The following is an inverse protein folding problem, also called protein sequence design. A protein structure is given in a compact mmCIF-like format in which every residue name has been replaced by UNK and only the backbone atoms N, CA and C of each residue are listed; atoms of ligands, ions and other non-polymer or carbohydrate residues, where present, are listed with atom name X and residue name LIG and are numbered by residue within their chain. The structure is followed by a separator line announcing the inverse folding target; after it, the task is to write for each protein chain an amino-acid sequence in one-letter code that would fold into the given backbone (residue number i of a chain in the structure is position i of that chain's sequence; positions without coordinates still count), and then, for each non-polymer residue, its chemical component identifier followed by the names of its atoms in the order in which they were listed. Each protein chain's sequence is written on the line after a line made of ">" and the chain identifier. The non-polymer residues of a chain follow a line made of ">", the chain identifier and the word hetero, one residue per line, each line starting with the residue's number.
data_IF_872958207953
#
_entry.id   IF_872958207953
#
_cell.length_a   1.000
_cell.length_b   1.000
_cell.length_c   1.000
_cell.angle_alpha   90.00
_cell.angle_beta   90.00
_cell.angle_gamma   90.00
#
_symmetry.space_group_name_H-M   'P 1'
#
loop_
_entity.id
_entity.type
_entity.pdbx_description
1 polymer ?
#
# COMPACT_ATOMS: atom_id res chain seq x y z
N UNK A 1 -83.98 -7.75 61.57
CA UNK A 1 -83.75 -6.85 60.32
C UNK A 1 -82.57 -6.00 60.79
N UNK A 2 -81.12 -6.67 60.35
CA UNK A 2 -79.81 -6.36 60.96
C UNK A 2 -79.22 -5.63 59.63
N UNK A 3 -78.93 -4.55 59.05
CA UNK A 3 -78.15 -4.12 58.52
C UNK A 3 -76.54 -3.75 59.02
N UNK A 4 -76.00 -4.44 58.40
CA UNK A 4 -74.44 -4.88 58.55
C UNK A 4 -73.73 -3.44 57.59
N UNK A 5 -73.26 -2.61 58.15
CA UNK A 5 -72.22 -1.65 57.03
C UNK A 5 -71.07 -2.22 57.14
N UNK A 6 -70.22 -2.22 55.99
CA UNK A 6 -69.30 -2.88 55.18
C UNK A 6 -68.34 -1.50 55.14
N UNK A 7 -67.23 -1.29 55.78
CA UNK A 7 -66.27 -0.08 55.88
C UNK A 7 -65.00 -0.87 54.89
N UNK A 8 -64.85 0.09 53.59
CA UNK A 8 -63.79 -0.04 52.46
C UNK A 8 -62.86 0.35 53.39
N UNK A 9 -61.76 -0.15 53.34
CA UNK A 9 -60.38 0.30 53.36
C UNK A 9 -59.46 0.69 52.62
N UNK A 10 -59.56 1.49 51.83
CA UNK A 10 -58.37 2.13 50.52
C UNK A 10 -57.70 2.20 51.29
N UNK A 11 -56.23 0.92 50.60
CA UNK A 11 -54.89 1.21 50.84
C UNK A 11 -54.18 1.68 49.61
N UNK A 12 -54.15 2.84 49.53
CA UNK A 12 -52.67 3.88 48.63
C UNK A 12 -51.25 2.73 48.68
N UNK A 13 -51.09 2.28 47.34
CA UNK A 13 -49.37 1.48 47.29
C UNK A 13 -48.93 2.80 46.48
N UNK A 14 -47.97 3.12 47.14
CA UNK A 14 -46.93 4.47 46.60
C UNK A 14 -46.29 3.53 45.74
N UNK A 15 -46.28 3.22 44.78
CA UNK A 15 -44.99 2.55 44.07
C UNK A 15 -43.87 3.73 43.41
N UNK A 16 -42.51 3.58 43.80
CA UNK A 16 -41.54 4.37 43.99
C UNK A 16 -40.97 3.30 42.77
N UNK A 17 -41.32 4.01 41.26
CA UNK A 17 -40.47 3.50 40.32
C UNK A 17 -38.89 4.15 40.26
N UNK A 18 -38.27 3.19 40.52
CA UNK A 18 -36.48 3.28 40.14
C UNK A 18 -36.77 3.11 38.48
N UNK A 19 -36.06 3.98 37.91
CA UNK A 19 -36.25 4.41 36.22
C UNK A 19 -34.73 3.69 36.77
N UNK A 20 -34.63 1.97 36.24
CA UNK A 20 -33.69 1.40 36.06
C UNK A 20 -32.92 2.04 34.97
N UNK A 21 -31.97 2.81 34.73
CA UNK A 21 -31.40 3.48 33.69
C UNK A 21 -30.59 2.23 32.53
N UNK A 22 -31.74 1.61 31.89
CA UNK A 22 -31.45 0.27 30.73
C UNK A 22 -29.54 1.22 30.09
N UNK A 23 -29.03 0.80 30.76
CA UNK A 23 -27.23 0.54 30.20
C UNK A 23 -27.57 -0.43 28.32
N UNK A 24 -27.54 0.14 27.53
CA UNK A 24 -27.93 -0.53 26.33
C UNK A 24 -26.82 -1.95 26.17
N UNK A 25 -26.94 -2.84 26.64
CA UNK A 25 -26.40 -3.94 25.76
C UNK A 25 -25.24 -3.73 25.13
N UNK A 26 -24.15 -3.08 25.24
CA UNK A 26 -22.89 -3.23 24.64
C UNK A 26 -23.39 -4.63 23.65
N UNK A 27 -23.22 -5.08 22.33
CA UNK A 27 -22.77 -6.65 21.83
C UNK A 27 -21.53 -6.97 21.77
N UNK A 28 -20.82 -8.24 21.85
CA UNK A 28 -20.08 -8.54 22.05
C UNK A 28 -18.98 -7.69 21.73
N UNK A 29 -18.07 -7.19 22.05
CA UNK A 29 -16.87 -6.36 21.38
C UNK A 29 -15.75 -7.30 20.42
N UNK A 30 -15.90 -6.50 19.37
CA UNK A 30 -14.59 -7.13 18.37
C UNK A 30 -13.87 -8.08 18.62
N UNK A 31 -13.13 -8.68 18.58
CA UNK A 31 -11.95 -9.49 18.71
C UNK A 31 -10.69 -8.14 18.46
N UNK A 32 -9.94 -8.11 19.49
CA UNK A 32 -8.71 -7.20 19.14
C UNK A 32 -9.41 -5.49 19.81
N UNK A 33 -10.81 -5.42 20.55
CA UNK A 33 -11.22 -4.09 20.73
C UNK A 33 -11.59 -4.31 22.61
N UNK A 34 -11.41 -3.29 22.91
CA UNK A 34 -11.64 -3.05 24.12
C UNK A 34 -12.04 -1.94 24.70
N UNK A 35 -12.25 -1.27 26.11
CA UNK A 35 -12.80 -0.05 26.13
C UNK A 35 -11.56 0.67 25.51
N UNK A 36 -10.36 0.59 25.87
CA UNK A 36 -9.53 1.58 25.73
C UNK A 36 -8.47 0.94 24.40
N UNK A 37 -8.62 -0.03 24.07
CA UNK A 37 -7.70 -0.32 22.75
C UNK A 37 -8.18 -1.16 21.75
N UNK A 38 -7.54 -0.58 20.85
CA UNK A 38 -7.53 -2.00 19.58
C UNK A 38 -6.42 -2.11 19.30
N UNK A 39 -6.50 -3.31 18.77
CA UNK A 39 -5.01 -4.24 19.03
C UNK A 39 -5.04 -4.71 17.04
N UNK A 40 -3.49 -4.40 16.43
CA UNK A 40 -3.81 -4.82 15.33
C UNK A 40 -1.96 -5.02 14.90
N UNK A 41 -1.88 -6.28 13.90
CA UNK A 41 -0.73 -6.61 14.02
C UNK A 41 -0.63 -6.41 11.88
N UNK A 42 0.75 -6.54 11.56
CA UNK A 42 1.02 -6.96 10.42
C UNK A 42 1.73 -7.99 9.31
N UNK A 43 1.64 -8.26 8.59
CA UNK A 43 2.97 -9.22 7.71
C UNK A 43 3.39 -8.60 6.57
N UNK A 44 4.58 -8.98 6.75
CA UNK A 44 5.43 -7.82 6.07
C UNK A 44 6.46 -9.34 5.27
N UNK A 45 7.25 -9.07 4.23
CA UNK A 45 7.88 -9.91 3.43
C UNK A 45 9.74 -8.84 4.49
N UNK A 46 10.39 -9.89 5.82
CA UNK A 46 11.21 -9.00 6.38
C UNK A 46 12.26 -9.61 5.75
N UNK A 47 12.14 -11.30 5.46
CA UNK A 47 13.40 -11.97 5.01
C UNK A 47 12.72 -12.47 3.37
N UNK A 48 13.69 -12.85 2.46
CA UNK A 48 13.83 -13.25 1.06
C UNK A 48 14.92 -13.71 0.74
N UNK A 49 15.08 -15.11 0.20
CA UNK A 49 16.08 -15.71 -0.46
C UNK A 49 16.74 -14.34 -1.68
N UNK A 50 16.00 -13.59 -2.69
CA UNK A 50 16.39 -12.66 -3.31
C UNK A 50 16.47 -11.35 -2.59
N UNK A 51 16.61 -11.19 -1.42
CA UNK A 51 17.13 -10.13 -0.81
C UNK A 51 15.77 -9.02 -0.41
N UNK A 52 15.23 -8.61 -0.89
CA UNK A 52 14.20 -8.19 -0.87
C UNK A 52 13.18 -7.88 0.47
N UNK A 53 13.32 -7.36 0.69
CA UNK A 53 12.53 -7.00 2.62
C UNK A 53 11.68 -5.61 2.37
N UNK A 54 10.50 -6.06 3.26
CA UNK A 54 9.80 -4.15 3.43
C UNK A 54 9.60 -4.16 4.84
N UNK A 55 10.56 -4.62 5.63
CA UNK A 55 10.80 -4.45 6.97
C UNK A 55 10.33 -3.13 7.46
N UNK A 56 10.65 -2.19 6.72
CA UNK A 56 10.63 -0.71 7.02
C UNK A 56 9.08 -0.78 7.38
N UNK A 57 8.35 -1.21 6.90
CA UNK A 57 6.83 -1.10 6.69
C UNK A 57 6.37 -0.89 8.18
N UNK A 58 7.17 -2.19 8.63
CA UNK A 58 6.93 -1.79 10.53
C UNK A 58 7.00 -0.01 11.07
N UNK A 59 7.99 0.37 10.95
CA UNK A 59 8.23 1.26 11.52
C UNK A 59 7.35 2.58 11.25
N UNK A 60 6.80 3.13 9.81
CA UNK A 60 6.11 3.91 9.10
C UNK A 60 5.17 3.53 9.96
N UNK A 61 4.31 2.12 10.27
CA UNK A 61 3.06 2.08 11.04
C UNK A 61 3.06 2.45 12.23
N UNK A 62 4.36 1.95 12.45
CA UNK A 62 4.27 2.10 14.17
C UNK A 62 4.26 4.07 14.53
N UNK A 63 5.16 4.56 13.73
CA UNK A 63 5.17 5.75 13.86
C UNK A 63 4.28 6.84 13.15
N UNK A 64 3.05 6.50 12.53
CA UNK A 64 1.46 6.87 12.54
C UNK A 64 0.73 6.29 14.10
N UNK A 65 0.84 4.74 14.92
CA UNK A 65 0.29 4.75 15.17
C UNK A 65 0.41 5.43 16.81
N UNK A 66 2.08 5.66 17.04
CA UNK A 66 2.31 6.87 18.34
C UNK A 66 1.66 7.54 17.94
N UNK A 67 2.07 8.29 16.71
CA UNK A 67 0.89 9.52 16.74
C UNK A 67 0.00 9.81 17.28
N UNK A 68 -1.08 9.08 16.48
CA UNK A 68 -2.44 8.82 17.14
C UNK A 68 -2.49 8.93 18.56
N UNK A 69 -2.01 7.57 19.20
CA UNK A 69 -2.17 7.39 20.44
C UNK A 69 -1.37 8.46 21.66
N UNK A 70 -0.39 9.18 20.74
CA UNK A 70 -0.30 10.41 21.74
C UNK A 70 -1.70 11.61 21.71
N UNK A 71 -2.14 11.66 20.38
CA UNK A 71 -3.56 12.66 20.43
C UNK A 71 -4.15 11.99 20.98
N UNK A 72 -4.62 10.67 21.71
CA UNK A 72 -5.16 10.38 22.50
C UNK A 72 -5.98 9.78 22.19
N UNK A 73 -5.23 8.81 20.77
CA UNK A 73 -6.20 7.70 20.32
C UNK A 73 -7.26 7.57 19.07
N UNK A 74 -8.01 6.99 19.20
CA UNK A 74 -9.22 6.82 18.30
C UNK A 74 -10.22 6.29 19.26
N UNK A 75 -11.43 7.90 19.19
CA UNK A 75 -12.24 7.69 20.09
C UNK A 75 -12.16 7.05 21.39
N UNK A 76 -11.42 7.61 22.30
CA UNK A 76 -10.63 7.34 23.58
C UNK A 76 -9.67 6.04 23.41
N UNK A 77 -9.69 5.25 22.43
CA UNK A 77 -8.75 4.03 22.35
C UNK A 77 -7.67 4.32 22.05
N UNK A 78 -6.08 3.53 22.60
CA UNK A 78 -5.31 3.40 22.02
C UNK A 78 -5.03 2.64 20.82
N UNK A 79 -3.84 2.44 19.85
CA UNK A 79 -3.81 1.44 18.94
C UNK A 79 -2.84 0.98 19.68
N UNK A 80 -2.94 -0.68 19.99
CA UNK A 80 -1.70 -1.36 20.86
C UNK A 80 -1.02 -2.37 19.27
N UNK A 81 -0.13 -1.90 18.45
CA UNK A 81 0.63 -2.54 17.68
C UNK A 81 1.15 -3.81 18.01
N UNK A 82 1.38 -4.87 17.71
CA UNK A 82 2.01 -6.07 18.32
C UNK A 82 3.01 -6.55 17.46
N UNK A 83 3.22 -5.97 16.07
CA UNK A 83 4.13 -5.87 15.32
C UNK A 83 3.61 -6.50 14.05
N UNK A 84 5.05 -7.19 13.16
CA UNK A 84 4.69 -7.86 11.98
C UNK A 84 5.20 -9.13 11.96
N UNK A 85 4.63 -9.78 11.41
CA UNK A 85 5.11 -11.31 11.42
C UNK A 85 5.54 -11.26 9.85
N UNK A 86 6.58 -12.22 9.83
CA UNK A 86 7.58 -12.23 8.67
C UNK A 86 6.62 -14.03 8.09
N UNK A 87 6.35 -13.18 6.29
CA UNK A 87 5.94 -14.26 5.61
C UNK A 87 7.58 -14.89 4.74
N UNK A 88 8.47 -14.47 4.98
CA UNK A 88 9.56 -14.61 3.71
C UNK A 88 9.41 -15.05 2.22
N UNK A 89 8.77 -14.13 1.78
CA UNK A 89 8.19 -14.03 0.52
C UNK A 89 7.68 -15.41 0.12
N UNK A 90 7.19 -16.21 1.15
CA UNK A 90 6.30 -17.32 0.66
C UNK A 90 4.68 -17.17 1.29
N UNK A 91 3.74 -17.82 0.18
CA UNK A 91 2.55 -17.50 0.58
C UNK A 91 2.14 -18.08 2.15
N UNK A 92 2.41 -20.06 1.92
CA UNK A 92 1.90 -20.59 2.70
C UNK A 92 1.98 -20.05 4.43
N UNK A 93 3.42 -19.27 4.52
CA UNK A 93 4.41 -18.69 5.76
C UNK A 93 3.19 -17.56 6.05
N UNK A 94 2.59 -16.46 4.76
CA UNK A 94 1.90 -15.72 4.81
C UNK A 94 0.52 -16.01 5.42
N UNK A 95 0.08 -17.09 4.77
CA UNK A 95 -1.32 -17.44 5.63
C UNK A 95 -1.22 -17.91 7.12
N UNK A 96 -0.35 -19.11 7.01
CA UNK A 96 0.13 -19.40 8.83
C UNK A 96 0.39 -17.52 9.61
N UNK A 97 1.16 -16.53 9.40
CA UNK A 97 0.99 -15.80 9.94
C UNK A 97 0.19 -14.62 9.97
N UNK A 98 -0.99 -14.81 8.74
CA UNK A 98 -2.67 -14.24 9.07
C UNK A 98 -3.51 -14.48 10.16
N UNK A 99 -3.32 -16.30 10.06
CA UNK A 99 -4.10 -16.94 10.91
C UNK A 99 -3.96 -17.02 12.48
N UNK A 100 -2.41 -16.94 12.14
CA UNK A 100 -1.61 -16.63 13.61
C UNK A 100 -2.09 -14.88 14.59
N UNK A 101 -2.17 -14.30 13.93
CA UNK A 101 -2.88 -12.84 14.03
C UNK A 101 -3.74 -13.30 14.16
N UNK A 102 -4.75 -13.19 13.75
CA UNK A 102 -6.31 -13.33 14.16
C UNK A 102 -6.72 -13.89 14.70
N UNK A 103 -6.17 -15.75 15.01
CA UNK A 103 -6.58 -16.44 15.89
C UNK A 103 -5.99 -16.43 17.40
N UNK A 104 -5.00 -16.67 17.55
CA UNK A 104 -4.22 -16.28 18.53
C UNK A 104 -3.76 -15.42 19.49
N UNK A 105 -3.42 -13.88 18.50
CA UNK A 105 -3.24 -12.88 18.90
C UNK A 105 -4.37 -12.00 19.09
N UNK A 106 -5.48 -12.56 18.42
CA UNK A 106 -6.43 -11.57 18.49
C UNK A 106 -6.53 -10.31 17.70
N UNK A 107 -6.08 -10.56 16.90
CA UNK A 107 -6.07 -8.73 16.65
C UNK A 107 -7.15 -8.41 15.53
N UNK A 108 -7.80 -6.67 15.68
CA UNK A 108 -9.23 -6.57 15.03
C UNK A 108 -8.61 -6.14 13.37
N UNK A 109 -7.41 -5.96 13.52
CA UNK A 109 -7.05 -5.54 11.92
C UNK A 109 -5.55 -5.87 11.51
N UNK A 110 -4.81 -5.87 10.04
CA UNK A 110 -3.43 -6.04 9.69
C UNK A 110 -3.37 -5.55 9.03
N UNK A 111 -2.47 -4.66 9.78
CA UNK A 111 -1.93 -3.11 9.72
C UNK A 111 -0.54 -3.29 9.96
N UNK A 112 0.57 -3.30 8.64
CA UNK A 112 0.65 -3.14 7.54
C UNK A 112 0.26 -4.42 6.97
N UNK A 113 -0.05 -4.89 5.83
CA UNK A 113 0.51 -5.77 4.96
C UNK A 113 1.12 -5.56 3.48
N UNK A 114 2.25 -5.74 3.38
CA UNK A 114 3.50 -5.68 2.64
C UNK A 114 4.48 -7.02 2.55
N UNK A 115 3.54 -7.84 1.43
CA UNK A 115 3.96 -9.33 1.47
C UNK A 115 3.62 -9.34 -0.14
N UNK A 116 4.49 -9.25 -1.29
CA UNK A 116 4.20 -9.61 -2.53
C UNK A 116 3.34 -10.90 -2.45
N UNK A 117 3.78 -12.17 -2.32
CA UNK A 117 3.20 -12.96 -2.43
C UNK A 117 2.36 -13.50 -1.10
N UNK A 118 1.30 -12.55 -0.42
CA UNK A 118 0.33 -12.72 0.55
C UNK A 118 -0.62 -13.89 0.54
N UNK A 119 -0.19 -14.90 0.84
CA UNK A 119 -1.34 -16.34 1.12
C UNK A 119 -2.71 -16.19 1.64
N UNK A 120 -2.50 -14.93 2.87
CA UNK A 120 -3.58 -15.19 4.09
C UNK A 120 -4.75 -14.24 3.61
N UNK A 121 -5.18 -13.65 2.28
CA UNK A 121 -6.24 -12.92 1.86
C UNK A 121 -7.73 -13.64 1.73
N UNK A 122 -7.32 -15.07 1.49
CA UNK A 122 -8.87 -15.49 1.53
C UNK A 122 -8.86 -16.13 2.89
N UNK A 123 -8.57 -16.28 3.65
CA UNK A 123 -8.62 -16.36 5.24
C UNK A 123 -9.31 -15.08 5.57
N UNK A 124 -8.94 -14.05 5.76
CA UNK A 124 -9.16 -12.62 6.64
C UNK A 124 -10.64 -12.66 5.48
N UNK A 125 -11.03 -12.74 4.12
CA UNK A 125 -12.24 -12.84 3.57
C UNK A 125 -13.31 -13.25 4.06
N UNK A 126 -12.57 -14.82 4.55
CA UNK A 126 -13.95 -15.44 4.82
C UNK A 126 -14.45 -15.13 6.65
N UNK A 127 -13.29 -14.60 7.51
CA UNK A 127 -13.12 -14.30 8.86
C UNK A 127 -13.75 -12.83 8.50
N UNK A 128 -14.06 -12.14 7.67
CA UNK A 128 -14.41 -10.63 7.48
C UNK A 128 -13.23 -10.07 8.42
N UNK A 129 -11.86 -10.12 8.12
CA UNK A 129 -11.08 -9.09 9.21
C UNK A 129 -10.55 -8.25 8.30
N UNK A 130 -10.44 -7.10 8.70
CA UNK A 130 -10.03 -6.06 7.69
C UNK A 130 -8.34 -5.97 7.69
N UNK A 131 -7.90 -6.10 6.65
CA UNK A 131 -6.39 -5.52 6.14
C UNK A 131 -5.67 -4.74 4.85
N UNK A 132 -4.62 -4.06 5.48
CA UNK A 132 -4.30 -2.48 4.94
C UNK A 132 -2.89 -2.42 4.27
N UNK A 133 -2.69 -2.13 3.45
CA UNK A 133 -1.34 -2.65 2.85
C UNK A 133 -1.02 -2.02 1.57
N UNK A 134 0.03 -2.62 0.66
CA UNK A 134 0.52 -2.37 -0.94
C UNK A 134 -0.08 -3.19 -1.19
N UNK A 135 -1.29 -2.55 -2.31
CA UNK A 135 -2.12 -4.05 -2.98
C UNK A 135 -1.04 -3.86 -4.70
N UNK A 136 -0.36 -4.75 -4.49
CA UNK A 136 0.45 -5.32 -5.21
C UNK A 136 0.07 -6.48 -6.53
N UNK A 137 -1.19 -7.33 -5.72
CA UNK A 137 -1.16 -8.54 -6.47
C UNK A 137 -2.26 -8.45 -6.45
N UNK A 138 -3.19 -9.67 -7.14
CA UNK A 138 -4.27 -9.75 -8.16
C UNK A 138 -4.89 -10.49 -6.38
N UNK A 139 -4.67 -10.78 -5.33
CA UNK A 139 -5.50 -11.71 -4.01
C UNK A 139 -5.74 -10.11 -3.43
N UNK A 140 -5.37 -8.67 -3.49
CA UNK A 140 -6.30 -7.39 -3.27
C UNK A 140 -7.19 -6.74 -4.28
N UNK A 141 -7.35 -7.64 -5.63
CA UNK A 141 -8.40 -6.79 -6.37
C UNK A 141 -10.00 -7.58 -6.07
N UNK A 142 -10.57 -7.09 -5.95
CA UNK A 142 -12.38 -7.40 -5.51
C UNK A 142 -12.51 -8.20 -4.09
N UNK A 143 -11.66 -8.22 -2.92
CA UNK A 143 -11.83 -8.57 -2.10
C UNK A 143 -12.24 -7.05 -1.37
N UNK A 144 -13.34 -7.74 -0.43
CA UNK A 144 -14.63 -6.38 0.59
C UNK A 144 -13.32 -6.21 2.43
N UNK A 145 -12.49 -6.89 1.78
CA UNK A 145 -11.73 -6.58 3.58
C UNK A 145 -10.30 -5.94 3.12
N UNK A 146 -9.70 -5.92 1.98
CA UNK A 146 -8.55 -5.44 1.64
C UNK A 146 -8.48 -4.06 1.32
N UNK A 147 -7.33 -3.51 2.07
CA UNK A 147 -8.01 -1.60 1.96
C UNK A 147 -6.78 -1.47 1.17
N UNK A 148 -5.93 -1.38 0.09
CA UNK A 148 -4.66 -0.86 -0.03
C UNK A 148 -4.68 0.60 -0.81
N UNK A 149 -3.91 1.42 -0.19
CA UNK A 149 -3.81 2.56 -0.02
C UNK A 149 -3.53 2.80 -1.35
N UNK A 150 -3.55 2.40 -2.63
CA UNK A 150 -2.76 2.71 -3.58
C UNK A 150 -4.16 2.23 -4.82
N UNK A 151 -5.48 1.28 -3.91
CA UNK A 151 -6.24 0.73 -4.78
C UNK A 151 -5.53 -0.38 -5.47
N UNK A 152 -6.69 -1.28 -5.93
CA UNK A 152 -6.06 -2.94 -6.93
C UNK A 152 -5.34 -2.27 -8.01
N UNK A 153 -4.22 -2.81 -8.13
CA UNK A 153 -3.16 -2.35 -8.91
C UNK A 153 -2.75 -3.64 -10.02
N UNK A 154 -3.91 -4.44 -10.02
CA UNK A 154 -3.75 -6.02 -11.02
C UNK A 154 -5.08 -5.97 -11.06
N UNK A 155 -6.08 -4.82 -11.78
CA UNK A 155 -7.28 -4.74 -12.38
C UNK A 155 -8.02 -5.95 -13.55
N UNK A 156 -9.08 -6.08 -13.52
CA UNK A 156 -9.03 -6.97 -14.35
C UNK A 156 -9.48 -6.85 -15.27
N UNK A 157 -9.46 -7.16 -17.01
CA UNK A 157 -9.85 -6.81 -18.20
C UNK A 157 -11.34 -5.97 -17.96
N UNK A 158 -11.15 -4.61 -18.80
CA UNK A 158 -12.38 -3.88 -18.91
C UNK A 158 -12.47 -2.80 -17.74
N UNK A 159 -11.75 -3.44 -16.36
CA UNK A 159 -11.67 -2.44 -15.57
C UNK A 159 -10.62 -0.94 -15.56
N UNK A 160 -10.42 -0.17 -14.88
CA UNK A 160 -9.83 1.23 -14.44
C UNK A 160 -8.44 0.76 -14.50
N UNK A 161 -7.58 1.10 -15.43
CA UNK A 161 -5.93 0.87 -15.12
C UNK A 161 -5.43 2.40 -15.27
N UNK A 162 -4.55 2.23 -14.26
CA UNK A 162 -3.71 3.56 -14.51
C UNK A 162 -2.97 4.06 -15.47
N UNK A 163 -3.15 5.19 -15.35
CA UNK A 163 -2.07 5.81 -16.40
C UNK A 163 -1.19 7.05 -15.88
N UNK A 164 -1.29 7.18 -14.70
CA UNK A 164 -0.47 8.45 -13.79
C UNK A 164 0.97 8.38 -14.62
N UNK A 165 1.61 7.40 -14.24
CA UNK A 165 3.28 6.92 -14.59
C UNK A 165 3.44 7.47 -16.80
N UNK A 166 3.10 7.18 -17.47
CA UNK A 166 2.94 7.71 -18.79
C UNK A 166 2.81 8.74 -18.71
N UNK A 167 1.92 9.15 -18.38
CA UNK A 167 1.67 10.60 -18.37
C UNK A 167 1.86 11.96 -17.66
N UNK A 168 2.94 11.70 -16.51
CA UNK A 168 4.09 12.18 -15.56
C UNK A 168 5.18 11.88 -16.66
N UNK A 169 5.58 10.74 -17.16
CA UNK A 169 6.29 10.69 -17.78
C UNK A 169 6.42 11.38 -19.05
N UNK A 170 5.57 11.26 -19.92
CA UNK A 170 5.51 12.86 -20.74
C UNK A 170 5.51 13.77 -20.73
N UNK A 171 4.86 14.29 -19.36
CA UNK A 171 5.31 15.68 -18.77
C UNK A 171 6.37 16.04 -18.59
N UNK A 172 7.10 15.01 -18.05
CA UNK A 172 8.63 15.20 -17.59
C UNK A 172 9.12 15.28 -18.80
N UNK A 173 9.30 15.10 -20.11
CA UNK A 173 10.49 14.84 -21.18
C UNK A 173 9.09 15.70 -22.48
N UNK A 174 8.57 16.65 -22.07
CA UNK A 174 8.06 17.72 -23.01
C UNK A 174 7.53 16.66 -24.07
N UNK A 175 6.58 15.74 -23.67
CA UNK A 175 5.70 14.94 -24.85
C UNK A 175 5.94 13.35 -24.90
N UNK A 176 5.49 12.57 -25.61
CA UNK A 176 5.22 11.44 -25.88
C UNK A 176 5.63 11.21 -27.56
N UNK A 177 5.24 11.99 -28.27
CA UNK A 177 4.96 11.75 -29.79
C UNK A 177 6.42 11.56 -30.19
N UNK A 178 6.35 9.99 -30.78
CA UNK A 178 7.54 9.67 -31.38
C UNK A 178 8.81 8.59 -30.24
N UNK A 179 8.13 8.53 -29.12
CA UNK A 179 9.22 8.21 -28.12
C UNK A 179 9.00 7.14 -28.26
N UNK A 180 9.86 5.82 -28.07
CA UNK A 180 9.04 4.39 -27.44
C UNK A 180 9.73 4.34 -26.03
N UNK A 181 9.24 3.15 -26.08
CA UNK A 181 9.12 2.23 -24.39
C UNK A 181 9.29 0.76 -24.42
N UNK A 182 9.92 0.48 -23.85
CA UNK A 182 10.31 -1.37 -23.79
C UNK A 182 9.83 -1.38 -21.97
N UNK A 183 9.05 -2.23 -21.75
CA UNK A 183 8.80 -2.90 -20.20
C UNK A 183 9.18 -4.17 -20.15
N UNK A 184 10.51 -4.28 -19.10
CA UNK A 184 11.07 -5.39 -18.29
C UNK A 184 10.16 -6.05 -17.16
N UNK A 185 9.66 -7.06 -17.26
CA UNK A 185 9.48 -7.87 -15.99
C UNK A 185 9.64 -8.62 -15.37
N UNK A 186 9.25 -9.36 -14.15
CA UNK A 186 9.98 -10.66 -13.80
C UNK A 186 8.97 -11.82 -13.92
N UNK A 187 8.94 -13.18 -13.82
CA UNK A 187 8.45 -14.41 -13.93
C UNK A 187 7.10 -14.52 -13.08
N UNK A 188 7.39 -13.50 -11.95
CA UNK A 188 6.21 -13.19 -10.85
C UNK A 188 4.78 -12.63 -11.75
N UNK A 189 4.07 -13.25 -10.68
CA UNK A 189 1.99 -12.75 -10.84
C UNK A 189 2.20 -11.67 -11.00
N UNK A 190 2.66 -10.81 -9.78
CA UNK A 190 2.30 -9.61 -9.71
C UNK A 190 3.43 -8.96 -10.75
N UNK A 191 4.58 -8.72 -11.08
CA UNK A 191 5.52 -8.06 -12.10
C UNK A 191 4.97 -8.07 -13.28
N UNK A 192 4.23 -9.53 -13.89
CA UNK A 192 3.67 -9.54 -15.30
C UNK A 192 2.35 -8.87 -15.01
N UNK A 193 1.18 -8.88 -14.43
CA UNK A 193 0.54 -7.44 -13.95
C UNK A 193 0.97 -5.98 -14.14
N UNK A 194 1.90 -5.66 -13.50
CA UNK A 194 2.44 -4.56 -13.30
C UNK A 194 2.90 -4.47 -14.59
N UNK A 195 3.45 -5.25 -15.38
CA UNK A 195 4.19 -4.93 -16.76
C UNK A 195 2.63 -4.28 -18.00
N UNK A 196 1.66 -5.24 -17.55
CA UNK A 196 0.59 -5.10 -18.30
C UNK A 196 -0.19 -3.89 -18.37
N UNK A 197 -0.22 -3.16 -16.86
CA UNK A 197 -1.09 -2.15 -16.92
C UNK A 197 0.27 -0.85 -16.47
N UNK A 198 1.59 -1.16 -16.61
CA UNK A 198 2.21 0.23 -16.70
C UNK A 198 2.60 0.10 -18.16
N UNK A 199 2.54 -0.80 -19.30
CA UNK A 199 2.43 -0.63 -20.34
C UNK A 199 1.72 -0.05 -21.36
N UNK A 200 0.36 -0.36 -20.66
CA UNK A 200 -1.40 0.55 -20.68
C UNK A 200 -1.00 2.03 -20.72
N UNK A 201 -0.59 2.05 -19.38
CA UNK A 201 -0.16 3.27 -19.06
C UNK A 201 0.65 4.82 -19.93
N UNK A 202 1.50 4.00 -20.00
CA UNK A 202 2.61 4.84 -21.62
C UNK A 202 1.93 4.95 -22.74
N UNK A 203 1.08 3.51 -23.41
CA UNK A 203 0.83 4.13 -24.39
C UNK A 203 -0.87 4.46 -24.65
N UNK A 204 -1.30 4.32 -23.16
CA UNK A 204 -2.82 5.90 -23.12
C UNK A 204 -1.54 7.06 -23.15
N UNK A 205 -0.44 6.98 -22.78
CA UNK A 205 0.07 8.87 -22.82
C UNK A 205 1.05 8.92 -23.82
N UNK A 206 1.04 8.40 -24.97
CA UNK A 206 1.00 8.37 -26.33
C UNK A 206 2.49 8.01 -27.22
N UNK A 207 3.12 7.25 -25.76
CA UNK A 207 4.67 6.32 -26.14
C UNK A 207 4.14 5.06 -27.14
N UNK A 208 5.21 4.82 -27.97
CA UNK A 208 4.66 3.97 -29.03
C UNK A 208 5.64 2.86 -28.13
N UNK A 209 5.11 1.55 -27.36
CA UNK A 209 5.43 0.30 -26.94
C UNK A 209 6.53 -0.78 -28.19
N UNK A 210 7.94 -0.61 -27.79
CA UNK A 210 8.54 -1.28 -28.72
C UNK A 210 8.78 -2.92 -27.86
N UNK A 211 8.00 -3.27 -27.48
CA UNK A 211 8.21 -4.52 -26.49
C UNK A 211 8.28 -4.80 -24.93
N UNK A 212 7.82 -6.16 -24.66
CA UNK A 212 7.59 -6.70 -23.16
C UNK A 212 8.39 -7.50 -22.94
N UNK A 213 9.31 -8.21 -21.82
CA UNK A 213 9.92 -9.09 -21.64
C UNK A 213 9.42 -9.62 -20.06
N UNK A 214 9.12 -10.70 -19.73
CA UNK A 214 8.56 -11.54 -18.72
C UNK A 214 9.60 -12.45 -18.18
N UNK A 215 10.38 -12.70 -19.04
CA UNK A 215 11.64 -13.80 -18.51
C UNK A 215 12.50 -13.41 -18.04
N UNK A 216 12.48 -12.65 -17.04
CA UNK A 216 13.51 -12.22 -16.00
C UNK A 216 12.83 -12.97 -14.87
N UNK A 217 13.96 -14.30 -14.49
CA UNK A 217 14.08 -15.12 -13.10
C UNK A 217 13.46 -14.07 -11.79
N UNK A 218 12.15 -14.06 -11.48
CA UNK A 218 11.91 -13.60 -10.27
C UNK A 218 12.47 -13.79 -8.52
N UNK A 219 13.13 -14.84 -8.49
CA UNK A 219 13.90 -15.78 -7.50
C UNK A 219 14.95 -14.83 -7.30
N UNK A 220 15.95 -14.41 -8.07
CA UNK A 220 17.52 -13.93 -8.06
C UNK A 220 17.90 -13.23 -9.47
N UNK A 221 18.44 -12.26 -9.32
CA UNK A 221 19.25 -11.62 -10.43
C UNK A 221 19.77 -12.78 -11.38
N UNK A 222 20.05 -12.61 -12.22
CA UNK A 222 20.70 -13.91 -13.39
C UNK A 222 21.91 -13.22 -13.36
N UNK A 223 22.83 -14.34 -13.48
CA UNK A 223 24.23 -14.41 -13.23
C UNK A 223 25.04 -13.45 -14.57
N UNK A 224 24.32 -13.48 -15.47
CA UNK A 224 24.58 -13.01 -16.80
C UNK A 224 22.81 -11.99 -17.56
N UNK A 225 23.46 -10.68 -17.69
CA UNK A 225 22.74 -9.71 -18.38
C UNK A 225 22.48 -9.67 -19.85
N UNK A 226 23.35 -9.92 -20.08
CA UNK A 226 23.93 -9.52 -21.92
C UNK A 226 22.72 -10.05 -22.26
N UNK A 227 21.70 -11.05 -22.26
CA UNK A 227 20.50 -11.71 -23.61
C UNK A 227 19.52 -10.59 -23.10
N UNK A 228 19.43 -10.10 -21.85
CA UNK A 228 18.57 -9.09 -21.44
C UNK A 228 18.63 -7.71 -22.08
N UNK A 229 19.79 -7.60 -21.86
CA UNK A 229 20.02 -5.98 -22.66
C UNK A 229 20.45 -6.16 -23.81
N UNK A 230 20.78 -7.24 -24.72
CA UNK A 230 20.82 -7.63 -25.84
C UNK A 230 19.17 -6.97 -26.85
N UNK A 231 18.21 -7.51 -26.11
CA UNK A 231 16.58 -7.97 -26.24
C UNK A 231 16.70 -6.16 -26.28
N UNK A 232 17.02 -5.85 -25.48
CA UNK A 232 16.33 -4.59 -25.02
C UNK A 232 17.10 -3.67 -26.21
N UNK A 233 18.20 -3.19 -26.87
CA UNK A 233 19.06 -2.38 -27.18
C UNK A 233 18.62 -2.80 -28.63
N UNK A 234 18.18 -3.52 -28.79
CA UNK A 234 17.78 -4.17 -30.58
C UNK A 234 16.16 -3.97 -30.81
N UNK A 235 15.41 -3.75 -29.60
CA UNK A 235 14.09 -3.85 -29.22
C UNK A 235 13.07 -2.79 -30.31
N UNK A 236 13.73 -1.81 -30.65
CA UNK A 236 13.31 -0.86 -31.85
C UNK A 236 13.62 -0.85 -33.10
N UNK A 237 13.51 -1.82 -33.90
CA UNK A 237 14.18 -2.02 -35.47
C UNK A 237 15.40 -1.76 -35.10
N UNK A 238 16.07 -2.91 -34.44
CA UNK A 238 17.72 -2.97 -34.22
C UNK A 238 18.24 -1.82 -33.39
N UNK A 239 18.04 -1.25 -32.69
CA UNK A 239 17.92 0.19 -32.35
C UNK A 239 17.73 0.29 -30.55
N UNK A 240 18.11 0.98 -29.53
CA UNK A 240 17.72 0.91 -28.34
C UNK A 240 16.15 2.10 -28.15
N UNK A 241 15.12 1.39 -27.38
CA UNK A 241 14.62 2.18 -27.39
C UNK A 241 14.99 3.67 -26.67
N UNK A 242 13.70 4.26 -26.63
CA UNK A 242 13.95 6.27 -25.61
C UNK A 242 14.09 5.46 -24.04
N UNK A 243 13.02 4.48 -23.59
CA UNK A 243 12.76 4.28 -22.42
C UNK A 243 13.01 3.17 -21.99
N UNK A 244 13.43 2.84 -20.87
CA UNK A 244 13.11 1.48 -20.10
C UNK A 244 12.32 1.38 -19.29
N UNK A 245 11.12 0.91 -18.85
CA UNK A 245 10.44 0.74 -17.73
C UNK A 245 10.98 -0.79 -16.91
N UNK A 246 11.52 -0.56 -15.40
CA UNK A 246 11.56 -1.75 -15.08
C UNK A 246 10.47 -1.84 -14.29
N UNK A 247 9.94 -3.51 -14.08
CA UNK A 247 8.48 -3.48 -13.42
C UNK A 247 8.83 -5.09 -12.41
N UNK A 248 9.80 -4.87 -11.69
CA UNK A 248 10.40 -5.95 -10.73
C UNK A 248 10.48 -5.61 -9.68
N UNK A 249 10.40 -6.43 -8.89
CA UNK A 249 10.63 -6.57 -7.18
C UNK A 249 12.22 -6.79 -6.78
N UNK A 250 12.37 -5.93 -6.38
CA UNK A 250 13.82 -5.59 -5.72
C UNK A 250 14.77 -4.76 -6.38
N UNK A 251 15.56 -3.64 -5.50
CA UNK A 251 16.19 -2.56 -6.10
C UNK A 251 17.67 -3.63 -6.50
N UNK A 252 17.96 -4.54 -6.05
CA UNK A 252 19.24 -5.04 -6.73
C UNK A 252 19.38 -5.79 -8.15
N UNK A 253 18.00 -5.89 -8.73
CA UNK A 253 17.54 -6.43 -9.95
C UNK A 253 17.66 -5.19 -10.94
N UNK A 254 16.79 -3.96 -10.61
CA UNK A 254 17.15 -3.03 -11.62
C UNK A 254 18.45 -2.59 -11.39
N UNK A 255 19.89 -2.24 -9.96
CA UNK A 255 21.09 -2.04 -9.95
C UNK A 255 21.83 -2.95 -11.05
N UNK A 256 21.69 -4.37 -10.94
CA UNK A 256 21.92 -4.83 -12.03
C UNK A 256 21.87 -5.29 -13.44
N UNK A 257 20.58 -4.44 -14.08
CA UNK A 257 20.06 -4.45 -14.75
C UNK A 257 20.68 -2.98 -15.79
N UNK A 258 20.56 -2.12 -14.85
CA UNK A 258 20.76 -0.65 -15.17
C UNK A 258 22.19 -0.46 -15.33
N UNK A 259 22.95 -1.30 -14.59
CA UNK A 259 24.32 -1.31 -14.45
C UNK A 259 25.24 -1.99 -15.64
N UNK A 260 24.15 -2.78 -16.52
CA UNK A 260 24.52 -3.91 -17.50
C UNK A 260 23.93 -3.14 -18.90
N UNK A 261 23.00 -1.93 -18.99
CA UNK A 261 22.24 -1.57 -20.24
C UNK A 261 23.64 -0.03 -19.97
N UNK A 262 24.00 0.88 -19.16
CA UNK A 262 24.82 1.57 -19.03
C UNK A 262 25.90 1.10 -19.51
N UNK A 263 26.48 0.32 -19.01
CA UNK A 263 28.26 -0.56 -20.16
C UNK A 263 27.96 -1.09 -21.45
N UNK A 264 26.70 -1.48 -21.97
CA UNK A 264 26.23 -0.96 -23.65
C UNK A 264 25.86 -0.39 -23.93
N UNK A 265 25.77 1.04 -23.13
CA UNK A 265 26.04 1.87 -24.05
C UNK A 265 24.78 3.08 -24.04
N UNK A 266 23.79 2.19 -22.99
CA UNK A 266 21.80 2.97 -23.29
C UNK A 266 22.41 4.42 -22.82
N UNK A 267 21.55 5.20 -22.94
CA UNK A 267 21.77 6.35 -22.84
C UNK A 267 20.18 6.99 -22.78
N UNK A 268 18.88 5.90 -22.93
CA UNK A 268 17.64 6.58 -22.78
C UNK A 268 17.30 6.77 -21.34
N UNK A 269 16.16 7.13 -21.09
CA UNK A 269 15.40 7.16 -19.83
C UNK A 269 15.43 5.86 -19.10
N UNK A 270 15.61 5.49 -17.74
CA UNK A 270 15.53 4.10 -16.84
C UNK A 270 14.56 4.27 -16.07
N UNK A 271 13.33 4.04 -15.72
CA UNK A 271 12.60 3.96 -14.79
C UNK A 271 12.05 2.56 -14.31
N UNK A 272 11.64 2.96 -12.90
CA UNK A 272 11.21 2.02 -12.06
C UNK A 272 10.29 2.26 -11.11
N UNK A 273 9.53 1.30 -10.74
CA UNK A 273 8.95 1.98 -9.10
C UNK A 273 9.10 1.24 -7.84
N UNK A 274 10.61 0.77 -7.66
CA UNK A 274 10.91 -0.13 -6.03
C UNK A 274 12.51 0.49 -5.71
N UNK A 275 13.15 1.58 -6.93
CA UNK A 275 14.54 2.47 -6.31
C UNK A 275 14.67 3.20 -5.45
N UNK A 276 13.48 3.84 -5.21
CA UNK A 276 13.44 5.14 -4.77
C UNK A 276 13.64 4.70 -2.91
N UNK A 277 14.70 4.42 -2.47
CA UNK A 277 15.34 3.72 -1.34
C UNK A 277 16.82 4.62 -0.97
N UNK A 278 16.65 5.39 0.39
CA UNK A 278 17.94 6.36 0.19
C UNK A 278 18.93 5.25 1.07
N UNK A 279 18.36 4.19 1.52
CA UNK A 279 19.26 3.42 1.82
C UNK A 279 20.66 2.49 1.22
N UNK A 280 20.49 2.56 -0.42
CA UNK A 280 20.82 1.82 -1.40
C UNK A 280 21.86 3.04 -1.83
N UNK A 281 21.58 4.01 -1.70
CA UNK A 281 22.82 5.34 -1.78
C UNK A 281 24.02 5.22 -0.96
N UNK A 282 24.36 4.12 -0.18
CA UNK A 282 25.21 3.93 0.95
C UNK A 282 26.17 2.84 0.25
N UNK A 283 26.03 2.14 -0.87
CA UNK A 283 26.63 1.35 -1.73
C UNK A 283 26.86 2.80 -3.32
N UNK A 284 28.50 2.48 -3.02
CA UNK A 284 28.72 3.49 -4.49
C UNK A 284 28.12 2.85 -5.47
N UNK A 285 28.39 1.57 -5.80
CA UNK A 285 28.24 0.86 -7.33
C UNK A 285 26.87 0.77 -7.53
N UNK A 286 25.67 1.05 -6.31
CA UNK A 286 24.23 1.17 -6.24
C UNK A 286 23.91 2.60 -7.15
N UNK A 287 24.60 3.25 -6.21
CA UNK A 287 24.60 4.76 -6.26
C UNK A 287 24.84 5.32 -7.90
N UNK A 288 25.73 4.44 -8.23
CA UNK A 288 26.20 4.93 -9.65
C UNK A 288 25.17 4.48 -10.36
N UNK A 289 25.00 2.74 -10.42
CA UNK A 289 24.07 2.70 -11.23
C UNK A 289 22.71 2.84 -11.26
N UNK A 290 22.26 3.37 -10.37
CA UNK A 290 21.11 4.64 -10.16
C UNK A 290 20.81 6.07 -10.42
N UNK A 291 22.68 6.57 -10.47
CA UNK A 291 22.50 7.53 -11.32
C UNK A 291 21.10 8.09 -12.18
N UNK A 292 20.52 8.96 -12.46
CA UNK A 292 20.17 9.75 -13.71
C UNK A 292 18.60 9.03 -14.00
N UNK A 293 18.53 7.51 -12.78
CA UNK A 293 17.28 6.46 -12.97
C UNK A 293 16.16 7.68 -12.14
N UNK A 294 14.83 7.55 -13.08
CA UNK A 294 13.84 8.45 -12.36
C UNK A 294 12.69 7.05 -11.82
N UNK A 295 12.31 7.09 -10.57
CA UNK A 295 11.61 6.35 -9.42
C UNK A 295 10.53 6.75 -9.37
N UNK A 296 9.48 5.87 -9.55
CA UNK A 296 8.12 6.55 -9.59
C UNK A 296 7.58 5.48 -8.65
N UNK A 297 7.12 6.63 -7.23
CA UNK A 297 6.41 6.26 -6.10
C UNK A 297 4.72 6.75 -6.19
N UNK A 298 4.39 5.46 -5.16
CA UNK A 298 2.49 6.12 -5.38
C UNK A 298 2.33 7.22 -4.01
N UNK A 299 3.33 7.88 -3.35
CA UNK A 299 3.13 8.71 -2.90
C UNK A 299 3.88 10.18 -3.69
N UNK A 300 3.55 10.86 -2.12
CA UNK A 300 4.39 12.45 -2.14
C UNK A 300 6.14 12.31 -1.90
N UNK A 301 6.47 12.27 -2.57
CA UNK A 301 8.19 12.31 -2.29
C UNK A 301 8.84 12.51 -1.50
N UNK A 302 9.76 12.08 -0.43
CA UNK A 302 10.34 12.60 1.18
C UNK A 302 10.80 13.82 0.93
N UNK A 303 11.56 14.33 -0.57
CA UNK A 303 12.66 16.03 -0.20
C UNK A 303 10.99 16.43 -0.77
N UNK A 304 9.78 16.32 -1.04
CA UNK A 304 8.69 17.57 -1.21
C UNK A 304 8.70 18.17 0.59
N UNK A 305 8.01 19.87 0.37
CA UNK A 305 8.05 20.55 1.02
C UNK A 305 6.54 19.57 1.29
N UNK A 306 5.98 18.80 1.13
CA UNK A 306 4.55 19.09 1.47
C UNK A 306 4.41 18.93 3.20
N UNK A 307 3.19 19.64 4.16
CA UNK A 307 2.83 19.39 5.65
C UNK A 307 2.95 18.08 5.80
N UNK A 308 2.72 16.80 5.65
CA UNK A 308 2.18 15.82 5.19
C UNK A 308 3.67 14.70 5.47
N UNK A 309 4.09 15.11 4.22
CA UNK A 309 5.48 14.36 4.74
C UNK A 309 6.52 14.81 5.53
N UNK A 310 6.52 16.31 5.95
CA UNK A 310 7.11 16.62 7.20
C UNK A 310 6.78 15.97 8.51
N UNK A 311 5.36 15.85 8.94
CA UNK A 311 4.46 14.97 9.82
C UNK A 311 5.01 13.77 9.69
N UNK A 312 4.97 12.90 8.43
CA UNK A 312 5.51 11.49 8.21
C UNK A 312 7.37 11.82 8.76
N UNK A 313 8.18 12.46 8.47
CA UNK A 313 9.75 12.54 8.97
C UNK A 313 9.45 12.29 10.56
N UNK A 314 8.54 13.68 10.96
CA UNK A 314 9.10 13.86 12.68
C UNK A 314 8.53 12.42 13.12
N UNK A 315 6.87 11.97 13.12
CA UNK A 315 6.39 10.67 13.47
C UNK A 315 7.75 9.67 13.68
N UNK A 316 8.12 10.02 12.39
CA UNK A 316 9.58 8.61 12.21
C UNK A 316 10.60 8.98 12.75
N UNK A 317 10.98 9.99 13.03
CA UNK A 317 12.41 10.64 13.91
C UNK A 317 12.16 10.17 15.31
N UNK A 318 10.97 10.71 15.91
CA UNK A 318 10.51 10.09 17.31
C UNK A 318 10.68 8.11 17.84
N UNK A 319 9.99 7.78 16.57
CA UNK A 319 9.80 6.25 17.04
C UNK A 319 10.93 5.64 16.67
N UNK A 320 11.92 5.92 15.37
CA UNK A 320 13.52 5.48 15.28
C UNK A 320 13.95 6.75 15.04
N UNK A 321 14.69 7.45 16.12
CA UNK A 321 16.12 8.19 15.51
C UNK A 321 17.03 7.53 14.33
N UNK A 322 16.84 9.02 13.44
CA UNK A 322 17.77 8.21 12.34
C UNK A 322 17.76 7.33 11.43
N UNK A 323 16.32 6.62 11.69
CA UNK A 323 16.18 5.88 10.89
C UNK A 323 15.98 6.44 9.19
N UNK A 324 16.24 5.50 8.17
CA UNK A 324 16.54 5.79 6.54
C UNK A 324 15.10 5.64 5.99
N UNK A 325 14.76 6.95 5.24
CA UNK A 325 13.21 7.00 5.00
C UNK A 325 13.49 6.09 3.61
N UNK A 326 12.61 5.13 3.43
CA UNK A 326 12.30 3.93 2.42
C UNK A 326 11.05 4.37 1.88
N UNK A 327 10.54 3.92 0.65
CA UNK A 327 9.48 3.78 0.25
C UNK A 327 8.84 2.65 0.72
N UNK A 328 9.14 1.71 1.50
CA UNK A 328 8.83 0.57 2.27
C UNK A 328 7.91 1.20 3.70
N UNK A 329 8.96 2.55 4.31
CA UNK A 329 8.19 3.02 5.43
C UNK A 329 7.11 3.98 5.36
N UNK A 330 6.96 4.73 4.01
CA UNK A 330 6.22 5.29 3.59
C UNK A 330 5.08 4.51 3.51
N UNK A 331 5.23 3.44 2.98
CA UNK A 331 4.00 2.23 2.68
C UNK A 331 3.41 2.03 3.76
N UNK A 332 4.12 1.68 4.48
CA UNK A 332 3.49 1.36 6.27
C UNK A 332 2.87 2.09 6.89
N UNK A 333 3.22 3.93 6.73
CA UNK A 333 2.77 4.81 7.66
C UNK A 333 1.40 5.47 6.95
N UNK A 334 1.10 5.23 5.62
CA UNK A 334 0.14 5.61 4.61
C UNK A 334 -1.13 4.30 4.72
N UNK A 335 -0.87 3.00 5.15
CA UNK A 335 -1.84 2.12 5.33
C UNK A 335 -1.90 2.13 6.73
N UNK A 336 -1.71 2.84 7.97
CA UNK A 336 -1.90 3.29 8.76
C UNK A 336 -2.60 4.11 9.21
N UNK A 337 -1.95 5.17 8.08
CA UNK A 337 -3.41 6.58 7.84
C UNK A 337 -4.28 6.24 7.55
N UNK A 338 -4.65 5.34 6.85
CA UNK A 338 -6.13 5.07 6.11
C UNK A 338 -7.03 4.52 7.32
N UNK A 339 -6.31 3.27 7.77
CA UNK A 339 -7.00 2.95 8.57
C UNK A 339 -7.36 3.36 9.74
N UNK A 340 -6.33 4.34 10.25
CA UNK A 340 -6.83 4.97 11.48
C UNK A 340 -8.01 6.11 11.03
N UNK A 341 -8.33 6.96 10.03
CA UNK A 341 -9.73 7.33 9.42
C UNK A 341 -10.65 7.02 9.20
N UNK A 342 -10.41 5.60 8.74
CA UNK A 342 -11.60 4.94 8.48
C UNK A 342 -11.95 4.14 9.96
N UNK A 343 -11.18 3.82 10.74
CA UNK A 343 -11.72 3.84 12.15
C UNK A 343 -12.53 5.17 12.59
N UNK A 344 -11.74 6.28 12.70
CA UNK A 344 -12.72 7.44 12.91
C UNK A 344 -14.00 7.95 12.31
N UNK A 345 -14.09 7.24 10.87
CA UNK A 345 -15.57 7.30 10.48
C UNK A 345 -16.57 6.63 10.88
N UNK A 346 -16.12 5.24 11.39
CA UNK A 346 -16.71 3.86 11.98
C UNK A 346 -17.27 4.20 13.33
N UNK A 347 -16.76 5.32 14.03
CA UNK A 347 -17.03 5.77 15.34
C UNK A 347 -16.89 5.12 16.56
N UNK A 348 -17.53 5.06 17.84
CA UNK A 348 -17.07 4.44 18.90
C UNK A 348 -17.83 3.43 19.16
N UNK A 349 -18.65 2.85 18.71
CA UNK A 349 -19.03 1.48 18.64
C UNK A 349 -18.79 0.60 17.47
N UNK A 350 -17.47 0.26 17.61
CA UNK A 350 -16.95 -0.47 16.60
C UNK A 350 -17.06 -1.95 16.44
N UNK A 351 -17.09 -2.42 15.10
CA UNK A 351 -17.19 -4.09 15.32
C UNK A 351 -17.00 -4.28 13.90
N UNK A 352 -16.02 -5.43 13.61
CA UNK A 352 -15.72 -5.45 12.08
C UNK A 352 -16.42 -5.32 10.76
N UNK A 353 -18.44 -6.08 11.40
CA UNK A 353 -18.88 -5.49 10.21
C UNK A 353 -19.29 -4.31 10.17
N UNK A 354 -19.53 -3.10 11.36
CA UNK A 354 -19.61 -1.70 11.06
C UNK A 354 -18.52 -1.06 10.10
N UNK A 355 -17.30 -1.17 10.49
CA UNK A 355 -16.01 -0.78 10.24
C UNK A 355 -16.14 -1.28 8.26
N UNK A 356 -16.40 -2.88 7.66
CA UNK A 356 -16.21 -2.85 6.72
C UNK A 356 -17.55 -2.55 5.90
N UNK A 357 -18.39 -1.85 6.66
CA UNK A 357 -19.24 -1.19 6.18
C UNK A 357 -19.12 0.05 5.49
N UNK A 358 -18.52 0.72 6.74
CA UNK A 358 -17.82 1.80 6.55
C UNK A 358 -16.79 1.96 5.08
N UNK A 359 -15.89 1.35 5.38
CA UNK A 359 -14.80 0.91 4.32
C UNK A 359 -15.68 0.78 2.43
N UNK A 360 -16.49 0.09 2.60
CA UNK A 360 -16.97 -0.32 1.40
C UNK A 360 -18.62 0.46 1.18
N UNK A 361 -19.04 1.63 1.94
CA UNK A 361 -20.08 2.45 2.06
C UNK A 361 -20.05 3.69 1.59
N UNK A 362 -19.46 4.12 -0.15
CA UNK A 362 -18.98 5.15 -0.49
C UNK A 362 -17.60 5.86 0.48
N UNK A 363 -16.74 5.28 0.76
CA UNK A 363 -15.58 5.42 1.49
C UNK A 363 -14.62 6.68 0.68
N UNK A 364 -14.52 8.00 0.81
CA UNK A 364 -12.97 8.71 0.48
C UNK A 364 -12.91 9.03 1.41
N UNK A 365 -11.14 8.87 1.09
CA UNK A 365 -10.30 10.02 1.95
C UNK A 365 -9.24 10.81 1.11
N UNK A 366 -8.52 11.90 1.19
CA UNK A 366 -8.06 12.39 0.65
C UNK A 366 -6.86 12.94 1.19
N UNK A 367 -5.29 12.94 1.24
CA UNK A 367 -4.56 13.20 1.82
C UNK A 367 -3.52 13.44 0.92
N UNK A 368 -2.29 14.91 0.88
CA UNK A 368 -1.66 15.06 0.05
C UNK A 368 -0.17 14.10 0.23
N UNK A 369 0.07 13.22 0.94
CA UNK A 369 1.07 12.58 0.84
C UNK A 369 0.49 11.12 -0.11
N UNK A 370 -0.48 11.07 -0.47
CA UNK A 370 -0.24 9.37 -1.18
C UNK A 370 -1.54 9.90 -2.34
N UNK A 371 -2.36 11.09 -2.00
CA UNK A 371 -3.49 11.13 -2.96
C UNK A 371 -4.94 11.13 -2.31
N UNK A 372 -5.44 10.35 -3.38
CA UNK A 372 -6.85 9.94 -3.15
C UNK A 372 -7.21 8.59 -2.72
N UNK A 373 -8.20 7.74 -2.09
CA UNK A 373 -8.59 6.46 -2.32
C UNK A 373 -10.40 6.10 -1.62
N UNK A 374 -10.90 5.42 -2.82
CA UNK A 374 -12.37 5.78 -3.07
C UNK A 374 -12.70 4.26 -2.85
N UNK A 375 -13.34 4.07 -1.59
CA UNK A 375 -14.06 2.39 -2.00
C UNK A 375 -15.44 2.61 -2.02
N UNK A 376 -16.28 1.84 -2.68
CA UNK A 376 -15.96 0.60 -2.86
C UNK A 376 -15.00 0.40 -4.56
N UNK A 377 -14.94 1.42 -4.96
CA UNK A 377 -14.22 1.82 -6.99
C UNK A 377 -12.68 1.25 -6.26
N UNK A 378 -11.96 1.11 -5.39
CA UNK A 378 -10.54 1.21 -5.39
C UNK A 378 -10.39 -0.15 -5.26
N UNK A 379 -11.17 -1.17 -4.67
CA UNK A 379 -11.28 -2.69 -4.56
C UNK A 379 -10.70 -3.48 -6.60
N UNK A 380 -11.51 -2.12 -7.05
CA UNK A 380 -11.06 -2.80 -8.67
C UNK A 380 -10.57 -2.55 -9.75
N UNK A 381 -10.03 -0.86 -8.95
CA UNK A 381 -9.31 -0.47 -10.22
C UNK A 381 -8.24 0.53 -9.00
N UNK A 382 -6.57 1.14 -9.40
CA UNK A 382 -6.21 2.01 -8.53
C UNK A 382 -6.79 3.17 -9.05
N UNK A 383 -5.79 3.92 -7.38
CA UNK A 383 -5.95 5.34 -7.18
C UNK A 383 -5.92 6.23 -8.24
N UNK A 384 -4.97 6.08 -8.75
CA UNK A 384 -4.20 6.99 -10.11
C UNK A 384 -3.71 7.90 -10.09
N UNK A 385 -2.70 7.64 -8.76
CA UNK A 385 -2.03 8.81 -8.62
C UNK A 385 -0.69 8.48 -8.28
N UNK A 386 0.24 9.45 -8.50
CA UNK A 386 2.27 9.01 -8.15
C UNK A 386 2.72 10.34 -8.29
N UNK A 387 4.22 9.70 -8.54
CA UNK A 387 4.97 10.79 -8.66
C UNK A 387 6.37 10.63 -9.15
N UNK A 388 7.35 11.57 -9.77
CA UNK A 388 8.49 10.91 -10.38
C UNK A 388 9.51 11.63 -9.24
N UNK A 389 10.82 10.66 -8.44
CA UNK A 389 11.50 11.19 -8.49
C UNK A 389 13.28 10.84 -9.26
N UNK A 390 13.87 11.75 -9.35
CA UNK A 390 15.12 11.39 -10.33
C UNK A 390 16.66 11.20 -9.29
N UNK A 391 16.98 10.31 -9.21
CA UNK A 391 18.35 9.98 -8.64
C UNK A 391 19.48 11.12 -9.26
N UNK A 392 20.19 12.36 -9.13
CA UNK A 392 20.92 12.89 -9.44
C UNK A 392 22.10 13.46 -8.55
N UNK A 393 23.40 13.56 -8.96
CA UNK A 393 24.22 13.89 -7.59
C UNK A 393 24.30 13.01 -6.66
N UNK A 394 24.01 12.35 -6.72
CA UNK A 394 23.41 11.04 -5.51
C UNK A 394 22.80 11.16 -4.48
N UNK A 395 22.05 12.25 -4.89
CA UNK A 395 21.08 12.42 -4.01
C UNK A 395 19.46 12.67 -4.90
N UNK A 396 18.70 11.88 -3.71
CA UNK A 396 17.27 11.72 -4.52
C UNK A 396 16.30 13.22 -5.01
N UNK A 397 15.82 13.69 -6.27
CA UNK A 397 15.38 14.87 -6.23
C UNK A 397 13.45 14.82 -6.90
N UNK A 398 12.57 15.81 -6.52
CA UNK A 398 11.62 15.54 -6.84
C UNK A 398 11.58 16.06 -8.41
N UNK A 399 10.89 15.07 -9.48
CA UNK A 399 11.20 15.26 -10.74
C UNK A 399 9.64 16.00 -10.74
N UNK A 400 8.71 15.16 -10.25
CA UNK A 400 7.56 15.26 -10.63
C UNK A 400 6.19 15.02 -9.11
N UNK A 401 5.91 16.11 -8.32
CA UNK A 401 4.97 16.02 -7.36
C UNK A 401 3.96 15.34 -7.48
N UNK A 402 3.19 14.18 -6.87
CA UNK A 402 2.36 13.24 -7.09
C UNK A 402 0.88 14.39 -7.37
N UNK A 403 0.34 13.31 -8.50
CA UNK A 403 -1.00 13.66 -9.10
C UNK A 403 -1.69 12.69 -9.38
N UNK A 404 -2.89 12.80 -9.33
CA UNK A 404 -3.75 12.18 -9.87
C UNK A 404 -4.49 12.32 -10.73
N UNK A 405 -4.30 10.90 -11.83
CA UNK A 405 -5.01 11.11 -13.34
C UNK A 405 -6.42 9.66 -13.52
N UNK A 406 -7.08 10.29 -14.05
CA UNK A 406 -8.09 9.52 -14.61
C UNK A 406 -7.64 7.95 -14.60
N UNK A 407 -8.25 7.16 -14.71
CA UNK A 407 -8.26 5.62 -14.98
C UNK A 407 -8.89 5.57 -16.42
N UNK A 408 -7.99 4.81 -17.32
CA UNK A 408 -8.43 3.91 -18.49
C UNK A 408 -8.90 2.87 -18.50
N UNK A 409 -9.91 2.24 -19.03
CA UNK A 409 -10.15 0.50 -19.27
C UNK A 409 -9.08 -0.36 -19.80
N UNK A 410 -8.68 -1.45 -18.95
CA UNK A 410 -7.33 -2.20 -19.50
C UNK A 410 -8.26 -3.08 -20.30
N UNK A 411 -7.36 -2.94 -21.32
CA UNK A 411 -7.25 -4.13 -22.58
C UNK A 411 -6.68 -4.94 -22.59
#
# INVERSE_FOLDING_TARGET
>A
MVRRVAVALTVTLLVSGCAAQQKSAVGPAAPGVTDTTIKVGGVLTKTSASGYSTKDAEIGAKARFERANAEGGVHGRKIEFVGAEDDGQDAAKGDAAAKKLVQKDQVFALVPVHAPNFGGAAFLEQQGVPWFGWATGPQWCGTRTGFGYNGCLAPKQGAGSQTWWGSQMADLLGGAAGRTVYVQTSDSSGSKYGGTTISQSFTAAGFKLVGVNSGLPAAAPPPDWLPYVNKIMTSNGGKAPDIVVSVIAGTKFNVGLYSALKRAGYKGVLTDATSYDAAILKDQASAQALEGVIAAPMFEPFESTAPEIAKLKQDVEKVSPGAVLTQHLAIGYWSADIFLDMLNKTGKDLTREKFLATGNGDYLYENAGFGRIQYPKDHSEPNGCGALVKLENGAFQVAKSMKCFDNVPLK
#
